data_IF_245700463334
#
_entry.id   IF_245700463334
#
_cell.length_a   1.000
_cell.length_b   1.000
_cell.length_c   1.000
_cell.angle_alpha   90.00
_cell.angle_beta   90.00
_cell.angle_gamma   90.00
#
_symmetry.space_group_name_H-M   'P 1'
#
loop_
_entity.id
_entity.type
_entity.pdbx_description
1 polymer ?
#
# COMPACT_ATOMS: atom_id res chain seq x y z
N UNK A 1 17.05 -32.10 -40.72
CA UNK A 1 16.35 -30.77 -40.37
C UNK A 1 15.71 -30.70 -39.44
N UNK A 2 16.41 -30.62 -38.22
CA UNK A 2 14.90 -30.21 -37.32
C UNK A 2 15.51 -29.54 -35.83
N UNK A 3 16.90 -28.94 -36.17
CA UNK A 3 17.90 -28.77 -34.61
C UNK A 3 17.90 -27.25 -34.54
N UNK A 4 17.05 -26.71 -35.18
CA UNK A 4 17.07 -24.88 -35.18
C UNK A 4 15.35 -24.61 -34.26
N UNK A 5 14.56 -25.21 -34.63
CA UNK A 5 13.55 -25.14 -33.53
C UNK A 5 14.05 -25.15 -31.98
N UNK A 6 14.57 -26.44 -31.49
CA UNK A 6 14.70 -26.25 -30.27
C UNK A 6 15.71 -25.41 -29.85
N UNK A 7 16.50 -24.89 -30.15
CA UNK A 7 17.51 -23.92 -29.66
C UNK A 7 16.79 -22.86 -29.68
N UNK A 8 15.92 -22.23 -30.59
CA UNK A 8 15.44 -20.57 -30.33
C UNK A 8 14.18 -20.88 -29.70
N UNK A 9 13.20 -21.79 -29.52
CA UNK A 9 12.37 -22.27 -27.80
C UNK A 9 13.14 -22.23 -27.29
N UNK A 10 14.45 -22.66 -26.44
CA UNK A 10 15.10 -22.55 -25.14
C UNK A 10 15.58 -20.78 -25.13
N UNK A 11 15.88 -20.16 -26.22
CA UNK A 11 16.19 -18.61 -26.15
C UNK A 11 15.00 -17.83 -26.09
N UNK A 12 13.98 -17.84 -26.37
CA UNK A 12 12.94 -17.10 -26.25
C UNK A 12 11.98 -17.40 -25.09
N UNK A 13 12.22 -18.79 -24.45
CA UNK A 13 11.74 -19.06 -23.28
C UNK A 13 12.39 -18.52 -22.09
N UNK A 14 14.19 -18.26 -22.75
CA UNK A 14 14.87 -17.63 -21.20
C UNK A 14 14.91 -16.62 -21.28
N UNK A 15 14.00 -15.68 -22.12
CA UNK A 15 14.29 -14.23 -22.63
C UNK A 15 12.81 -13.73 -21.85
N UNK A 16 11.53 -15.01 -22.02
CA UNK A 16 10.71 -14.31 -21.54
C UNK A 16 10.43 -14.58 -19.75
N UNK A 17 11.14 -15.59 -19.62
CA UNK A 17 12.02 -15.62 -18.23
C UNK A 17 12.47 -14.77 -17.50
N UNK A 18 13.51 -13.70 -17.87
CA UNK A 18 14.24 -12.68 -17.53
C UNK A 18 13.14 -11.49 -17.80
N UNK A 19 12.51 -11.79 -18.90
CA UNK A 19 11.77 -10.49 -18.79
C UNK A 19 10.48 -10.54 -17.24
N UNK A 20 9.94 -11.72 -17.26
CA UNK A 20 8.82 -11.19 -16.14
C UNK A 20 9.91 -11.15 -14.83
N UNK A 21 11.18 -12.12 -14.86
CA UNK A 21 11.28 -11.62 -13.27
C UNK A 21 11.81 -10.07 -12.55
N UNK A 22 12.55 -9.41 -13.80
CA UNK A 22 12.93 -8.24 -13.92
C UNK A 22 11.42 -8.05 -13.98
N UNK A 23 10.22 -7.59 -14.56
CA UNK A 23 9.31 -7.18 -14.26
C UNK A 23 9.03 -7.07 -12.52
N UNK A 24 8.48 -8.34 -12.29
CA UNK A 24 8.25 -8.26 -10.84
C UNK A 24 9.35 -7.95 -10.03
N UNK A 25 10.30 -7.76 -9.97
CA UNK A 25 11.95 -7.38 -9.26
C UNK A 25 11.42 -5.68 -9.27
N UNK A 26 10.97 -5.31 -10.02
CA UNK A 26 10.81 -3.76 -10.64
C UNK A 26 9.32 -3.53 -9.39
N UNK A 27 7.94 -4.42 -9.99
CA UNK A 27 6.85 -3.99 -9.03
C UNK A 27 6.87 -4.07 -7.94
N UNK A 28 7.81 -4.90 -7.04
CA UNK A 28 7.76 -5.35 -5.62
C UNK A 28 8.38 -4.04 -5.25
N UNK A 29 10.06 -3.40 -5.95
CA UNK A 29 10.36 -2.86 -5.36
C UNK A 29 9.63 -1.00 -5.35
N UNK A 30 8.90 -1.01 -6.50
CA UNK A 30 7.60 0.44 -6.17
C UNK A 30 6.77 0.03 -4.84
N UNK A 31 6.39 -1.09 -5.43
CA UNK A 31 5.27 -1.22 -3.98
C UNK A 31 6.29 -1.44 -2.39
N UNK A 32 7.23 -1.37 -1.98
CA UNK A 32 8.28 -1.53 -1.02
C UNK A 32 8.04 0.77 -1.24
N UNK A 33 8.38 1.34 -1.82
CA UNK A 33 9.05 2.64 -2.08
C UNK A 33 7.65 3.79 -1.71
N UNK A 34 6.66 2.95 -2.23
CA UNK A 34 5.34 3.46 -2.27
C UNK A 34 4.32 3.36 -0.85
N UNK A 35 5.10 2.14 0.37
CA UNK A 35 4.41 1.90 1.22
C UNK A 35 5.50 2.72 2.24
N UNK A 36 6.22 2.94 1.87
CA UNK A 36 7.28 3.73 2.60
C UNK A 36 7.16 5.25 2.71
N UNK A 37 7.02 5.69 1.42
CA UNK A 37 6.36 7.19 1.47
C UNK A 37 4.95 7.11 2.02
N UNK A 38 4.01 6.62 2.21
CA UNK A 38 2.84 6.18 2.74
C UNK A 38 3.17 5.98 4.27
N UNK A 39 4.14 5.04 4.73
CA UNK A 39 4.31 5.74 5.97
C UNK A 39 4.93 6.57 6.52
N UNK A 40 5.65 6.83 6.16
CA UNK A 40 6.32 8.37 6.20
C UNK A 40 5.21 9.87 6.44
N UNK A 41 4.33 9.75 5.63
CA UNK A 41 2.98 10.41 5.52
C UNK A 41 2.09 10.61 7.28
N UNK A 42 1.94 9.29 7.49
CA UNK A 42 1.44 8.88 8.13
C UNK A 42 1.49 8.93 9.77
N UNK A 43 3.10 8.72 9.82
CA UNK A 43 4.06 8.97 10.76
C UNK A 43 3.85 10.39 11.23
N UNK A 44 4.24 11.28 10.09
CA UNK A 44 4.80 12.74 9.98
C UNK A 44 3.05 13.36 11.00
N UNK A 45 1.87 12.61 10.18
CA UNK A 45 0.76 12.96 10.39
C UNK A 45 0.13 12.88 11.63
N UNK A 46 0.38 11.59 12.34
CA UNK A 46 0.50 10.95 13.37
C UNK A 46 1.08 11.69 14.40
N UNK A 47 2.32 12.17 14.53
CA UNK A 47 3.26 12.91 15.47
C UNK A 47 2.89 14.37 15.35
N UNK A 48 2.41 15.27 14.56
CA UNK A 48 1.80 16.32 14.17
C UNK A 48 1.01 16.54 14.82
N UNK A 49 -0.36 15.64 14.84
CA UNK A 49 -1.59 15.89 15.60
C UNK A 49 -1.50 15.56 17.24
N UNK A 50 0.07 15.76 17.45
CA UNK A 50 0.56 16.10 19.26
C UNK A 50 0.29 17.30 19.30
N UNK A 51 1.35 17.71 18.85
CA UNK A 51 1.07 19.68 19.29
C UNK A 51 0.21 20.12 18.93
N UNK A 52 -0.54 19.83 17.44
CA UNK A 52 -2.26 20.11 17.06
C UNK A 52 -2.98 20.13 18.31
N UNK A 53 -3.56 19.29 18.99
CA UNK A 53 -4.27 18.72 19.77
C UNK A 53 -3.64 19.71 20.49
N UNK A 54 -2.73 20.49 20.99
CA UNK A 54 -2.15 20.96 21.98
C UNK A 54 -2.79 22.57 22.12
N UNK A 55 -2.59 22.58 20.46
CA UNK A 55 -3.17 23.93 20.04
C UNK A 55 -1.75 24.65 19.92
N UNK A 56 -0.46 24.02 19.77
CA UNK A 56 0.64 25.06 19.49
C UNK A 56 0.92 25.40 17.93
N UNK A 57 0.00 24.58 16.77
CA UNK A 57 0.24 24.60 15.32
C UNK A 57 -1.28 25.17 14.96
N UNK A 58 -1.02 25.87 13.76
CA UNK A 58 -1.96 25.97 13.01
C UNK A 58 -2.29 24.78 12.01
N UNK A 59 -3.92 24.30 12.26
CA UNK A 59 -3.96 22.69 11.34
C UNK A 59 -5.71 23.35 10.80
N UNK A 60 -4.98 22.91 9.41
CA UNK A 60 -5.61 22.98 7.71
C UNK A 60 -5.83 21.69 7.75
N UNK A 61 -7.08 20.68 7.82
CA UNK A 61 -8.04 19.64 7.58
C UNK A 61 -7.74 19.60 6.44
N UNK A 62 -8.13 20.33 5.33
CA UNK A 62 -8.45 20.11 4.29
C UNK A 62 -7.30 20.14 3.39
N UNK A 63 -6.32 21.13 3.92
CA UNK A 63 -5.02 20.90 3.27
C UNK A 63 -4.21 19.43 3.10
N UNK A 64 -4.49 19.06 4.40
CA UNK A 64 -3.91 17.37 4.37
C UNK A 64 -4.50 16.45 4.00
N UNK A 65 -6.42 16.57 3.68
CA UNK A 65 -7.01 15.43 3.23
C UNK A 65 -6.53 15.83 1.53
N UNK A 66 -6.26 16.82 1.30
CA UNK A 66 -5.57 17.02 -0.41
C UNK A 66 -4.34 16.56 -0.34
N UNK A 67 -3.29 15.80 0.12
CA UNK A 67 -1.92 15.71 0.24
C UNK A 67 -2.21 14.54 0.66
N UNK A 68 -3.02 13.67 0.95
CA UNK A 68 -3.61 12.46 1.25
C UNK A 68 -4.34 11.90 0.16
N UNK A 69 -5.25 12.52 -0.60
CA UNK A 69 -5.77 11.96 -2.15
C UNK A 69 -4.57 12.45 -3.28
N UNK A 70 -3.85 12.88 -3.14
CA UNK A 70 -2.55 13.25 -4.46
C UNK A 70 -1.87 12.10 -3.88
N UNK A 71 -1.39 11.71 -2.87
CA UNK A 71 -0.61 10.21 -2.39
C UNK A 71 -1.53 8.97 -2.85
N UNK A 72 -2.29 8.83 -2.49
CA UNK A 72 -3.02 7.46 -2.86
C UNK A 72 -3.41 7.37 -4.25
N UNK A 73 -3.13 8.98 -5.02
CA UNK A 73 -3.55 9.09 -6.58
C UNK A 73 -2.64 8.61 -7.00
N UNK A 74 -1.35 9.00 -6.69
CA UNK A 74 -0.47 8.45 -7.24
C UNK A 74 0.54 6.94 -6.97
N UNK A 75 -0.13 6.36 -5.93
CA UNK A 75 0.26 4.67 -5.90
C UNK A 75 -0.85 4.32 -6.41
N UNK A 76 -2.13 4.70 -6.68
CA UNK A 76 -3.14 3.79 -7.47
C UNK A 76 -2.72 3.75 -8.99
N UNK A 77 -2.09 5.07 -9.89
CA UNK A 77 -1.66 5.21 -11.11
C UNK A 77 -0.32 4.15 -11.33
N UNK A 78 0.65 4.57 -10.26
CA UNK A 78 1.95 3.69 -10.14
C UNK A 78 2.04 2.59 -10.52
N UNK A 79 1.11 1.83 -9.58
CA UNK A 79 0.62 0.27 -9.31
C UNK A 79 -0.14 -0.16 -10.37
N UNK A 80 -1.04 0.58 -10.84
CA UNK A 80 -2.51 0.23 -11.56
C UNK A 80 -3.25 -0.85 -10.69
N UNK A 81 -2.95 -0.82 -9.25
CA UNK A 81 -3.73 -1.67 -8.57
C UNK A 81 -4.06 -0.51 -7.01
N UNK A 82 -4.67 -0.82 -6.13
CA UNK A 82 -4.74 0.36 -4.72
C UNK A 82 -3.69 -0.15 -3.88
N UNK A 83 -2.91 0.78 -3.19
CA UNK A 83 -1.94 0.25 -2.03
C UNK A 83 -1.84 -0.67 -1.15
N UNK A 84 -3.39 -1.04 -1.28
CA UNK A 84 -3.80 -2.13 -0.54
C UNK A 84 -4.56 -3.17 -0.36
N UNK A 85 -4.98 -3.39 -1.91
CA UNK A 85 -5.71 -4.57 -2.70
C UNK A 85 -5.29 -4.71 -4.01
N UNK A 86 -6.01 -6.00 -4.35
CA UNK A 86 -5.29 -6.29 -5.91
C UNK A 86 -7.02 -5.85 -6.51
N UNK A 87 -7.16 -4.43 -6.81
CA UNK A 87 -8.02 -4.25 -7.84
C UNK A 87 -7.29 -4.65 -9.33
N UNK A 88 -8.35 -4.98 -10.58
CA UNK A 88 -7.72 -5.63 -11.70
C UNK A 88 -7.31 -4.75 -12.46
N UNK A 89 -5.93 -4.29 -12.98
CA UNK A 89 -5.35 -3.17 -13.84
C UNK A 89 -6.78 -2.96 -14.90
N UNK A 90 -7.44 -1.77 -14.55
CA UNK A 90 -8.56 -1.07 -15.59
C UNK A 90 -7.95 -0.03 -15.72
N UNK A 91 -8.30 0.53 -17.24
CA UNK A 91 -8.23 2.11 -17.52
C UNK A 91 -8.84 2.85 -16.77
N UNK A 92 -9.93 2.02 -15.81
CA UNK A 92 -10.72 3.23 -15.13
C UNK A 92 -10.32 3.17 -13.36
N UNK A 93 -8.94 2.61 -12.92
CA UNK A 93 -8.36 2.45 -11.81
C UNK A 93 -7.29 3.86 -12.61
N UNK A 94 -6.27 4.18 -13.61
CA UNK A 94 -6.22 5.34 -13.63
C UNK A 94 -6.66 6.45 -14.26
N UNK A 95 -7.99 6.34 -14.40
CA UNK A 95 -9.05 7.40 -14.71
C UNK A 95 -9.74 7.90 -13.65
N UNK A 96 -10.08 7.23 -12.35
CA UNK A 96 -10.07 7.24 -10.90
C UNK A 96 -8.86 7.62 -10.26
N UNK A 97 -7.84 7.28 -9.90
CA UNK A 97 -6.31 7.98 -9.92
C UNK A 97 -6.24 8.76 -10.75
N UNK A 98 -6.37 9.78 -11.59
CA UNK A 98 -6.02 11.02 -12.15
C UNK A 98 -7.62 11.79 -11.75
N UNK A 99 -8.66 11.36 -11.80
CA UNK A 99 -9.50 12.54 -10.56
C UNK A 99 -9.31 12.74 -9.30
N UNK A 100 -8.92 11.75 -8.44
CA UNK A 100 -8.61 12.13 -7.24
C UNK A 100 -7.08 12.93 -7.13
N UNK A 101 -6.42 12.82 -8.08
CA UNK A 101 -5.29 13.86 -8.13
C UNK A 101 -5.13 15.16 -8.68
N UNK A 102 -6.58 15.51 -9.46
CA UNK A 102 -6.97 17.02 -9.58
C UNK A 102 -7.98 17.31 -8.47
N UNK A 103 -8.61 16.65 -7.63
CA UNK A 103 -9.56 17.06 -6.91
C UNK A 103 -8.25 16.91 -5.37
N UNK A 104 -7.37 16.10 -5.10
CA UNK A 104 -6.37 16.75 -3.84
C UNK A 104 -5.15 17.85 -4.06
N UNK A 105 -5.13 17.85 -5.19
CA UNK A 105 -4.40 18.98 -5.98
C UNK A 105 -5.23 20.52 -5.55
N UNK A 106 -6.59 20.54 -5.94
CA UNK A 106 -7.64 21.21 -5.66
C UNK A 106 -7.93 21.94 -4.33
N UNK A 107 -8.03 20.37 -3.28
CA UNK A 107 -8.32 20.63 -1.75
C UNK A 107 -7.23 21.21 -1.61
N UNK A 108 -5.79 21.15 -1.26
CA UNK A 108 -4.51 21.56 -1.21
C UNK A 108 -4.61 23.33 -1.29
N UNK A 109 -4.97 23.53 -2.34
CA UNK A 109 -4.82 25.35 -2.87
C UNK A 109 -6.50 25.95 -2.03
N UNK A 110 -7.18 25.52 -2.32
CA UNK A 110 -9.10 25.95 -1.51
C UNK A 110 -9.31 25.01 -0.62
N UNK A 111 -8.45 24.94 0.66
CA UNK A 111 -8.87 23.54 1.98
C UNK A 111 -9.87 24.20 2.42
N UNK A 112 -10.50 25.18 2.60
CA UNK A 112 -11.96 25.80 3.17
C UNK A 112 -13.23 25.21 2.32
N UNK A 113 -13.18 25.36 1.14
CA UNK A 113 -13.99 24.95 0.36
C UNK A 113 -14.37 23.04 0.00
N UNK A 114 -13.13 22.81 0.04
CA UNK A 114 -13.32 21.45 -0.53
C UNK A 114 -12.37 20.43 0.69
N UNK A 115 -12.28 20.96 1.72
CA UNK A 115 -12.02 20.48 2.91
C UNK A 115 -13.07 19.28 3.55
N UNK A 116 -14.56 19.29 3.14
CA UNK A 116 -15.43 18.42 3.58
C UNK A 116 -15.34 17.01 2.34
N UNK A 117 -15.38 17.22 1.19
CA UNK A 117 -15.57 16.47 -0.25
C UNK A 117 -14.36 15.71 0.05
N UNK A 118 -12.71 16.43 0.51
CA UNK A 118 -11.83 15.87 0.46
C UNK A 118 -11.39 14.52 1.81
N UNK A 119 -11.78 15.15 2.53
CA UNK A 119 -11.97 14.21 3.85
C UNK A 119 -12.81 13.26 3.71
N UNK A 120 -14.33 13.23 3.22
CA UNK A 120 -15.37 12.18 2.92
C UNK A 120 -14.77 11.18 1.64
N UNK A 121 -14.14 11.57 0.55
CA UNK A 121 -12.95 10.49 -0.68
C UNK A 121 -11.99 9.87 0.51
N UNK A 122 -11.13 10.68 1.23
CA UNK A 122 -10.19 10.26 2.07
C UNK A 122 -10.37 9.06 3.01
N UNK A 123 -11.50 9.31 3.49
CA UNK A 123 -12.17 8.56 4.62
C UNK A 123 -12.45 7.33 4.04
N UNK A 124 -13.41 7.75 2.97
CA UNK A 124 -14.04 6.31 2.04
C UNK A 124 -13.27 5.60 1.72
N UNK A 125 -12.17 6.35 0.82
CA UNK A 125 -10.85 5.22 0.19
C UNK A 125 -10.33 4.40 1.15
N UNK A 126 -9.73 5.10 2.15
CA UNK A 126 -9.43 4.13 3.37
C UNK A 126 -10.33 3.44 3.81
N UNK A 127 -11.57 3.11 4.09
CA UNK A 127 -12.95 2.68 4.63
C UNK A 127 -13.07 1.33 3.27
N UNK A 128 -13.06 1.49 2.30
CA UNK A 128 -13.43 0.52 1.05
C UNK A 128 -11.55 -0.35 1.39
N UNK A 129 -10.90 0.22 1.30
CA UNK A 129 -9.48 -0.58 1.03
C UNK A 129 -9.05 -1.45 2.17
N UNK A 130 -9.30 -0.75 3.29
CA UNK A 130 -9.07 -1.52 4.94
C UNK A 130 -10.34 -2.41 4.52
N UNK A 131 -11.51 -2.58 4.97
CA UNK A 131 -12.81 -3.32 4.40
C UNK A 131 -12.79 -4.76 3.74
N UNK A 132 -12.31 -3.98 2.17
CA UNK A 132 -11.70 -4.97 0.98
C UNK A 132 -10.53 -6.24 1.77
N UNK A 133 -9.80 -5.14 2.11
CA UNK A 133 -8.48 -6.17 2.92
C UNK A 133 -8.62 -6.84 3.46
N UNK A 134 -9.22 -6.80 4.84
CA UNK A 134 -9.78 -7.60 5.67
C UNK A 134 -10.67 -8.50 4.98
N UNK A 135 -12.13 -7.88 4.70
CA UNK A 135 -13.21 -9.15 4.11
C UNK A 135 -11.89 -10.35 3.27
N UNK A 136 -11.22 -9.79 2.18
CA UNK A 136 -10.07 -10.86 1.62
C UNK A 136 -9.27 -12.07 2.39
N UNK A 137 -8.74 -11.46 3.63
CA UNK A 137 -7.97 -12.02 4.57
C UNK A 137 -8.78 -13.03 4.99
N UNK A 138 -10.05 -12.55 5.53
CA UNK A 138 -10.87 -13.36 6.35
C UNK A 138 -11.76 -14.48 4.74
N UNK A 139 -11.86 -13.74 3.73
CA UNK A 139 -12.03 -15.16 2.82
C UNK A 139 -11.12 -16.06 2.43
N UNK A 140 -9.90 -15.52 2.26
CA UNK A 140 -9.24 -16.20 1.83
C UNK A 140 -8.10 -17.16 3.16
N UNK A 141 -9.17 -17.42 3.96
CA UNK A 141 -9.23 -18.36 5.22
C UNK A 141 -8.30 -19.21 4.88
N UNK A 142 -8.54 -20.18 3.29
CA UNK A 142 -7.63 -21.29 2.87
C UNK A 142 -5.95 -20.88 2.32
N UNK A 143 -6.08 -19.64 1.47
CA UNK A 143 -5.27 -19.47 1.48
C UNK A 143 -3.87 -19.02 3.00
N UNK A 144 -4.78 -18.11 3.65
CA UNK A 144 -4.25 -17.90 4.81
C UNK A 144 -3.50 -19.21 5.75
N UNK A 145 -4.23 -19.92 5.51
CA UNK A 145 -4.14 -21.29 6.40
C UNK A 145 -2.47 -22.46 5.45
N UNK A 146 -2.68 -21.80 3.97
CA UNK A 146 -1.49 -22.62 3.17
C UNK A 146 -0.41 -21.38 3.38
N UNK A 147 -0.28 -20.60 4.00
CA UNK A 147 0.41 -19.66 4.23
C UNK A 147 1.33 -19.95 5.87
N UNK A 148 0.08 -20.51 6.52
CA UNK A 148 0.27 -21.12 7.91
C UNK A 148 0.60 -21.96 7.90
N UNK A 149 0.59 -22.99 6.70
CA UNK A 149 1.18 -24.28 7.18
C UNK A 149 2.98 -24.48 6.09
N UNK A 150 3.36 -23.01 6.01
CA UNK A 150 4.98 -22.58 5.57
C UNK A 150 5.64 -22.12 6.64
N UNK A 151 6.42 -22.74 7.64
CA UNK A 151 6.91 -21.89 8.85
C UNK A 151 8.15 -20.41 8.46
N UNK A 152 7.24 -19.89 9.07
CA UNK A 152 8.63 -18.44 9.40
C UNK A 152 7.59 -17.24 8.87
N UNK A 153 8.85 -16.44 8.45
CA UNK A 153 8.17 -14.61 8.24
C UNK A 153 7.07 -14.37 7.62
N UNK A 154 6.18 -15.27 6.59
CA UNK A 154 5.26 -15.53 6.10
C UNK A 154 3.80 -14.79 7.40
N UNK A 155 3.76 -15.80 8.63
CA UNK A 155 3.05 -15.46 9.44
C UNK A 155 3.31 -13.98 10.16
N UNK A 156 4.18 -13.80 10.53
CA UNK A 156 4.51 -11.93 10.71
C UNK A 156 3.60 -11.11 9.78
N UNK A 157 4.26 -11.60 8.64
CA UNK A 157 3.25 -10.80 7.42
C UNK A 157 1.88 -10.53 7.34
N UNK A 158 1.35 -12.07 7.13
CA UNK A 158 -0.37 -12.36 7.24
C UNK A 158 -0.58 -11.47 8.41
N UNK A 159 0.26 -11.71 10.12
CA UNK A 159 -0.28 -10.89 11.13
C UNK A 159 -0.06 -9.11 11.01
N UNK A 160 1.03 -8.39 10.57
CA UNK A 160 1.56 -6.74 10.14
C UNK A 160 0.18 -6.89 8.91
N UNK A 161 -0.15 -7.41 8.26
CA UNK A 161 -1.14 -6.82 6.87
C UNK A 161 -2.95 -6.78 8.06
N UNK A 162 -3.28 -7.77 9.23
CA UNK A 162 -3.92 -7.79 9.50
C UNK A 162 -4.33 -6.44 10.91
N UNK A 163 -3.26 -5.96 11.27
CA UNK A 163 -2.71 -5.14 11.88
C UNK A 163 -3.48 -4.11 10.89
N UNK A 164 -2.72 -3.65 9.78
CA UNK A 164 -2.70 -2.54 9.21
C UNK A 164 -4.40 -2.54 8.67
N UNK A 165 -4.64 -3.38 8.40
CA UNK A 165 -5.91 -3.54 7.51
C UNK A 165 -6.87 -2.77 8.54
N UNK A 166 -7.37 -3.35 9.73
CA UNK A 166 -8.09 -3.60 10.78
C UNK A 166 -7.99 -1.40 11.39
N UNK A 167 -6.18 -1.12 11.69
CA UNK A 167 -6.20 0.47 11.59
C UNK A 167 -7.04 1.07 10.67
N UNK A 168 -6.66 0.70 9.23
CA UNK A 168 -7.56 1.41 8.46
C UNK A 168 -8.92 1.07 8.17
N UNK A 169 -9.71 0.15 8.80
CA UNK A 169 -11.05 0.43 9.09
C UNK A 169 -11.33 1.23 10.09
N UNK A 170 -10.54 1.48 11.15
CA UNK A 170 -10.70 2.34 12.11
C UNK A 170 -10.15 3.97 11.70
N UNK A 171 -9.54 4.23 10.94
CA UNK A 171 -9.04 5.43 10.70
C UNK A 171 -10.45 6.10 9.89
N UNK A 172 -10.68 5.18 8.76
CA UNK A 172 -11.60 5.23 7.40
C UNK A 172 -12.90 5.67 8.50
N UNK A 173 -13.54 5.26 9.00
CA UNK A 173 -14.48 5.81 10.32
C UNK A 173 -14.35 7.07 11.15
N UNK A 174 -13.30 7.12 11.58
CA UNK A 174 -12.96 7.81 12.83
C UNK A 174 -12.75 9.18 11.34
N UNK A 175 -12.51 9.11 10.36
CA UNK A 175 -12.55 10.27 9.24
C UNK A 175 -13.85 10.50 8.84
N UNK A 176 -14.64 9.65 8.72
CA UNK A 176 -16.14 9.98 8.29
C UNK A 176 -16.65 10.20 9.22
N UNK A 177 -16.45 10.19 10.48
CA UNK A 177 -17.51 10.69 11.22
C UNK A 177 -16.68 12.05 13.13
N UNK A 178 -16.40 13.17 12.41
CA UNK A 178 -15.74 14.26 12.91
C UNK A 178 -15.74 14.75 14.28
N UNK A 179 -17.71 14.46 14.71
CA UNK A 179 -18.32 15.15 16.01
C UNK A 179 -18.18 14.32 17.07
N UNK A 180 -17.37 12.45 16.58
CA UNK A 180 -17.11 11.90 17.92
C UNK A 180 -15.93 11.61 18.63
N UNK A 181 -14.71 11.93 17.96
CA UNK A 181 -13.46 11.40 18.23
C UNK A 181 -12.43 12.31 18.66
N UNK A 182 -11.50 12.17 19.37
CA UNK A 182 -10.71 12.88 19.88
C UNK A 182 -9.56 13.04 19.12
N UNK A 183 -9.12 14.02 18.57
CA UNK A 183 -7.85 14.11 17.69
C UNK A 183 -6.67 13.46 17.94
N UNK A 184 -6.69 13.19 19.53
CA UNK A 184 -5.81 12.23 20.20
C UNK A 184 -5.79 10.80 19.75
N UNK A 185 -6.85 10.32 19.24
CA UNK A 185 -6.96 8.64 19.18
C UNK A 185 -6.47 9.04 17.60
N UNK A 186 -6.99 9.67 16.73
CA UNK A 186 -5.98 9.76 15.16
C UNK A 186 -4.80 10.00 15.56
N UNK A 187 -4.73 10.82 16.43
CA UNK A 187 -2.79 10.87 16.54
C UNK A 187 -2.51 9.44 16.61
N UNK A 188 -2.83 8.49 17.71
CA UNK A 188 -2.14 7.26 18.07
C UNK A 188 -2.59 6.18 16.60
N UNK A 189 -4.11 6.11 16.19
CA UNK A 189 -3.65 5.54 15.47
C UNK A 189 -3.20 5.59 14.04
N UNK A 190 -3.16 6.72 13.52
CA UNK A 190 -1.98 7.02 12.42
C UNK A 190 -0.87 6.83 12.86
N UNK A 191 -0.42 7.04 14.00
CA UNK A 191 0.84 6.66 14.45
C UNK A 191 1.01 5.06 14.18
N UNK A 192 0.52 4.40 14.85
CA UNK A 192 0.41 3.05 15.17
C UNK A 192 0.51 2.22 13.28
N UNK A 193 -0.20 3.08 12.58
CA UNK A 193 -0.44 2.71 10.98
C UNK A 193 1.03 3.16 10.49
N UNK A 194 1.34 4.20 10.69
CA UNK A 194 2.65 4.52 9.77
C UNK A 194 3.79 3.51 10.21
N UNK A 195 3.70 3.04 11.69
CA UNK A 195 4.91 2.16 11.78
C UNK A 195 4.54 1.02 11.73
N UNK A 196 3.39 0.62 11.23
CA UNK A 196 3.38 -0.92 10.35
C UNK A 196 3.31 -0.75 9.28
N UNK A 197 3.35 0.40 8.86
CA UNK A 197 3.69 0.54 7.27
C UNK A 197 5.36 0.02 7.12
N UNK A 198 6.30 0.84 7.53
CA UNK A 198 7.42 0.44 7.80
C UNK A 198 7.87 -0.57 8.44
N UNK A 199 7.60 -1.52 9.29
CA UNK A 199 7.47 -2.79 9.64
C UNK A 199 7.40 -3.81 8.34
N UNK A 200 5.61 -3.64 7.44
CA UNK A 200 5.22 -4.53 6.21
C UNK A 200 6.01 -4.09 5.38
N UNK A 201 7.02 -3.25 5.20
CA UNK A 201 8.00 -2.87 3.71
C UNK A 201 9.19 -3.71 4.02
N UNK A 202 9.65 -3.58 5.69
CA UNK A 202 10.54 -4.10 6.21
C UNK A 202 10.75 -5.97 5.59
N UNK A 203 9.09 -6.27 6.39
CA UNK A 203 8.96 -7.56 6.00
C UNK A 203 8.54 -8.13 4.90
N UNK A 204 8.18 -7.36 4.03
CA UNK A 204 8.44 -7.63 2.49
C UNK A 204 10.27 -7.53 1.98
N UNK A 205 10.54 -6.78 2.35
CA UNK A 205 12.08 -6.58 1.81
C UNK A 205 12.55 -7.78 2.35
N UNK A 206 12.80 -8.19 3.28
CA UNK A 206 12.78 -9.31 4.31
C UNK A 206 12.87 -10.47 3.67
N UNK A 207 11.04 -10.30 3.11
CA UNK A 207 10.87 -12.03 2.39
C UNK A 207 11.58 -11.81 0.81
N UNK A 208 11.81 -11.22 0.49
CA UNK A 208 12.09 -11.17 -1.06
C UNK A 208 14.07 -11.48 -0.97
N UNK A 209 14.13 -10.99 0.18
CA UNK A 209 16.16 -10.94 0.13
C UNK A 209 16.24 -12.91 0.16
N UNK A 210 15.27 -13.52 1.46
CA UNK A 210 15.14 -15.13 1.96
C UNK A 210 14.36 -15.65 0.32
N UNK A 211 13.61 -15.36 0.02
CA UNK A 211 12.93 -16.11 -0.91
C UNK A 211 13.13 -16.34 -2.29
N UNK A 212 14.15 -15.06 -2.39
CA UNK A 212 15.21 -14.83 -3.69
C UNK A 212 15.13 -16.87 -4.24
N UNK A 213 15.06 -17.01 -5.16
CA UNK A 213 16.11 -18.30 -5.27
C UNK A 213 17.21 -17.95 -5.75
N UNK A 214 18.64 -17.87 -5.35
CA UNK A 214 19.50 -18.30 -5.64
C UNK A 214 19.72 -20.27 -6.17
N UNK A 215 19.81 -20.65 -7.24
CA UNK A 215 20.79 -20.53 -7.62
C UNK A 215 22.18 -20.26 -6.78
N UNK A 216 22.19 -20.52 -5.74
CA UNK A 216 23.40 -21.12 -5.38
C UNK A 216 23.91 -22.05 -5.79
N UNK A 217 25.02 -22.74 -6.64
CA UNK A 217 25.63 -23.56 -6.68
C UNK A 217 25.77 -24.81 -7.74
N UNK A 218 25.13 -24.36 -9.35
CA UNK A 218 25.49 -25.05 -10.33
C UNK A 218 26.95 -25.20 -9.99
N UNK A 219 27.83 -26.74 -9.83
CA UNK A 219 29.10 -26.67 -9.85
C UNK A 219 29.55 -26.82 -11.54
N UNK A 220 30.69 -25.68 -11.42
CA UNK A 220 31.80 -25.68 -12.51
C UNK A 220 31.48 -27.42 -12.75
N UNK A 221 31.63 -27.42 -14.17
CA UNK A 221 31.81 -29.00 -14.80
C UNK A 221 33.31 -29.28 -14.20
N UNK A 222 33.41 -30.43 -13.86
CA UNK A 222 34.71 -31.57 -14.53
C UNK A 222 33.97 -32.86 -14.75
#
# INVERSE_FOLDING_TARGET
>A
MNNGSTQQDAEDQKQLQTYIKNKTEVDLSIEVVLLLVGGVFFLLFGLLLFPISSGSLPYGEGSMYGLFLVLVSMQVITMGKTPFGDLLRSWVVVIIGLGMAILGTLAIFYPEDLSMLARVLAGAIVLVTGGLGTFQLLTAEDRARTWMKVPGILRQLTFAYGVVYVTEVLLGLITLVPGIVLNSLTAVLSTVFGISLFYLAWCIRQVTARYRPGLTTAPGGA
#
